data_IF_125275869925
#
_entry.id   IF_125275869925
#
_cell.length_a   1.000
_cell.length_b   1.000
_cell.length_c   1.000
_cell.angle_alpha   90.00
_cell.angle_beta   90.00
_cell.angle_gamma   90.00
#
_symmetry.space_group_name_H-M   'P 1'
#
loop_
_entity.id
_entity.type
_entity.pdbx_description
1 polymer ?
#
# COMPACT_ATOMS: atom_id res chain seq x y z
N UNK A 1 20.58 -17.38 19.35
CA UNK A 1 21.21 -16.66 18.05
C UNK A 1 20.21 -16.88 16.95
N UNK A 2 19.16 -15.49 16.76
CA UNK A 2 18.36 -15.76 15.47
C UNK A 2 18.94 -16.02 14.35
N UNK A 3 18.83 -16.12 13.40
CA UNK A 3 19.70 -15.92 11.61
C UNK A 3 19.18 -14.65 11.49
N UNK A 4 20.29 -13.77 11.49
CA UNK A 4 20.81 -12.66 10.64
C UNK A 4 21.07 -12.31 9.05
N UNK A 5 20.41 -12.26 8.39
CA UNK A 5 21.27 -11.41 7.14
C UNK A 5 21.12 -10.43 7.33
N UNK A 6 22.58 -10.05 6.97
CA UNK A 6 22.96 -7.99 7.03
C UNK A 6 24.10 -8.45 6.29
N UNK A 7 23.43 -7.28 5.00
CA UNK A 7 24.57 -6.87 4.26
C UNK A 7 24.13 -5.34 3.77
N UNK A 8 24.89 -5.01 2.57
CA UNK A 8 24.82 -3.65 2.18
C UNK A 8 24.04 -3.64 0.90
N UNK A 9 24.01 -4.42 0.12
CA UNK A 9 23.28 -4.68 -1.43
C UNK A 9 22.74 -6.22 -1.12
N UNK A 10 21.76 -6.76 -1.51
CA UNK A 10 21.21 -8.02 -1.34
C UNK A 10 20.93 -8.03 -2.73
N UNK A 11 21.48 -8.93 -3.61
CA UNK A 11 20.04 -8.99 -5.19
C UNK A 11 20.28 -10.70 -5.16
N UNK A 12 18.50 -11.17 -5.30
CA UNK A 12 18.70 -12.96 -4.74
C UNK A 12 17.98 -13.06 -6.22
N UNK A 13 17.81 -13.63 -6.54
CA UNK A 13 16.48 -14.39 -7.80
C UNK A 13 15.86 -14.68 -6.68
N UNK A 14 15.36 -16.11 -5.34
CA UNK A 14 14.83 -16.65 -4.66
C UNK A 14 15.57 -16.06 -3.46
N UNK A 15 14.34 -16.18 -2.07
CA UNK A 15 14.96 -15.98 -0.86
C UNK A 15 13.95 -16.88 0.27
N UNK A 16 14.79 -17.74 0.57
CA UNK A 16 13.96 -18.64 1.48
C UNK A 16 13.69 -18.06 2.55
N UNK A 17 12.86 -18.71 3.50
CA UNK A 17 12.77 -17.63 4.65
C UNK A 17 13.72 -17.96 5.97
N UNK A 18 14.39 -16.41 5.38
CA UNK A 18 14.94 -16.35 6.89
C UNK A 18 14.33 -15.16 8.02
N UNK A 19 14.71 -15.44 9.38
CA UNK A 19 13.48 -14.43 10.20
C UNK A 19 13.99 -13.20 10.34
N UNK A 20 15.10 -13.07 9.79
CA UNK A 20 15.25 -11.25 9.65
C UNK A 20 16.02 -10.97 8.33
N UNK A 21 15.80 -9.81 7.37
CA UNK A 21 16.45 -9.03 6.59
C UNK A 21 16.79 -7.95 6.79
N UNK A 22 18.23 -7.58 7.01
CA UNK A 22 18.67 -6.00 6.97
C UNK A 22 19.52 -5.72 6.04
N UNK A 23 19.47 -4.84 4.84
CA UNK A 23 20.49 -4.25 4.33
C UNK A 23 20.06 -3.06 4.01
N UNK A 24 20.45 -2.32 3.08
CA UNK A 24 20.72 -0.75 2.45
C UNK A 24 19.71 -1.12 1.31
N UNK A 25 20.24 -1.77 0.21
CA UNK A 25 19.01 -2.18 -0.84
C UNK A 25 19.06 -3.46 -1.21
N UNK A 26 17.69 -4.29 -1.12
CA UNK A 26 17.25 -4.93 -1.49
C UNK A 26 16.33 -5.13 -3.04
N UNK A 27 16.91 -6.27 -3.32
CA UNK A 27 16.45 -6.40 -4.70
C UNK A 27 16.31 -7.78 -5.04
N UNK A 28 14.67 -8.21 -5.25
CA UNK A 28 14.92 -9.77 -4.81
C UNK A 28 13.29 -10.10 -6.33
N UNK A 29 13.91 -11.27 -7.10
CA UNK A 29 12.67 -11.70 -7.87
C UNK A 29 11.58 -12.35 -7.52
N UNK A 30 11.48 -13.02 -6.23
CA UNK A 30 10.46 -13.66 -5.30
C UNK A 30 10.87 -13.74 -3.46
N UNK A 31 10.32 -13.28 -3.07
CA UNK A 31 10.33 -13.42 -1.66
C UNK A 31 8.53 -14.30 -1.40
N UNK A 32 9.13 -15.62 -0.47
CA UNK A 32 8.02 -16.53 -0.37
C UNK A 32 7.10 -15.71 1.21
N UNK A 33 8.72 -15.22 1.99
CA UNK A 33 7.99 -15.16 3.68
C UNK A 33 9.47 -14.64 3.97
N UNK A 34 9.35 -13.44 5.14
CA UNK A 34 10.23 -13.03 5.59
C UNK A 34 9.72 -12.32 6.75
N UNK A 35 9.87 -12.34 8.11
CA UNK A 35 8.94 -12.28 9.41
C UNK A 35 9.45 -10.60 9.43
N UNK A 36 10.65 -9.90 9.00
CA UNK A 36 11.33 -8.98 9.35
C UNK A 36 12.01 -8.72 8.24
N UNK A 37 11.49 -7.59 7.38
CA UNK A 37 12.40 -6.83 6.56
C UNK A 37 12.72 -5.48 6.64
N UNK A 38 13.91 -5.32 7.02
CA UNK A 38 14.41 -3.93 7.07
C UNK A 38 14.57 -3.37 6.20
N UNK A 39 15.33 -2.08 5.27
CA UNK A 39 15.69 -1.78 4.44
C UNK A 39 15.88 0.15 3.86
N UNK A 40 16.66 0.55 3.45
CA UNK A 40 16.35 2.15 3.03
C UNK A 40 15.33 1.36 1.49
N UNK A 41 15.71 0.72 0.25
CA UNK A 41 15.25 0.71 -0.56
C UNK A 41 14.84 -1.18 -1.22
N UNK A 42 13.53 -1.30 -1.12
CA UNK A 42 13.13 -2.35 -1.07
C UNK A 42 12.60 -2.53 -3.04
N UNK A 43 13.01 -3.58 -3.70
CA UNK A 43 12.21 -3.57 -5.20
C UNK A 43 11.94 -5.37 -5.02
N UNK A 44 10.76 -5.87 -5.02
CA UNK A 44 10.59 -7.60 -5.20
C UNK A 44 9.17 -7.26 -6.38
N UNK A 45 9.77 -8.32 -6.91
CA UNK A 45 8.63 -8.78 -8.26
C UNK A 45 8.43 -10.18 -8.22
N UNK A 46 7.44 -11.01 -7.73
CA UNK A 46 6.43 -10.76 -6.30
C UNK A 46 6.94 -10.66 -4.96
N UNK A 47 6.07 -10.74 -3.62
CA UNK A 47 6.20 -10.29 -2.49
C UNK A 47 4.94 -11.05 -2.04
N UNK A 48 4.83 -12.46 -1.52
CA UNK A 48 3.74 -13.12 -0.80
C UNK A 48 3.21 -12.93 0.79
N UNK A 49 3.98 -12.76 1.63
CA UNK A 49 4.25 -12.15 2.81
C UNK A 49 4.94 -11.92 3.83
N UNK A 50 5.26 -10.65 4.04
CA UNK A 50 6.19 -10.24 4.68
C UNK A 50 5.18 -9.52 6.47
N UNK A 51 5.02 -10.02 7.61
CA UNK A 51 4.39 -9.72 9.06
C UNK A 51 4.90 -7.94 8.95
N UNK A 52 6.56 -7.95 8.91
CA UNK A 52 6.30 -6.24 9.16
C UNK A 52 7.73 -6.21 8.21
N UNK A 53 7.36 -4.99 7.28
CA UNK A 53 7.98 -4.49 5.83
C UNK A 53 8.58 -2.90 6.80
N UNK A 54 9.35 -2.30 6.77
CA UNK A 54 10.22 -1.37 7.12
C UNK A 54 11.57 -0.82 6.03
N UNK A 55 10.65 0.69 4.82
CA UNK A 55 11.94 0.98 4.78
C UNK A 55 11.29 2.28 3.98
N UNK A 56 12.28 2.86 3.43
CA UNK A 56 11.47 4.61 3.26
C UNK A 56 11.31 4.29 2.06
N UNK A 57 11.75 3.49 1.36
CA UNK A 57 11.35 3.61 -0.86
C UNK A 57 11.00 1.65 -0.73
N UNK A 58 9.40 1.62 -1.11
CA UNK A 58 9.31 0.16 -1.60
C UNK A 58 8.88 -0.07 -3.20
N UNK A 59 9.63 -0.23 -3.97
CA UNK A 59 8.49 -0.71 -5.26
C UNK A 59 8.04 -2.54 -5.34
N UNK A 60 6.90 -2.41 -5.78
CA UNK A 60 6.20 -4.14 -5.40
C UNK A 60 5.48 -4.17 -7.17
N UNK A 61 5.68 -5.04 -7.59
CA UNK A 61 4.77 -5.54 -8.51
C UNK A 61 3.69 -6.10 -8.42
N UNK A 62 3.83 -7.00 -7.14
CA UNK A 62 2.32 -7.89 -6.06
C UNK A 62 2.67 -8.19 -5.17
N UNK A 63 1.87 -7.70 -4.16
CA UNK A 63 1.95 -8.40 -2.98
C UNK A 63 0.54 -8.72 -2.71
N UNK A 64 0.26 -9.98 -2.26
CA UNK A 64 -0.41 -10.77 -1.40
C UNK A 64 -1.17 -10.20 -0.06
N UNK A 65 0.06 -10.10 0.99
CA UNK A 65 -0.91 -9.24 2.23
C UNK A 65 0.87 -9.20 3.06
N UNK A 66 0.42 -7.60 3.55
CA UNK A 66 1.72 -7.20 4.57
C UNK A 66 0.70 -6.88 5.63
N UNK A 67 0.54 -7.62 7.04
CA UNK A 67 -0.05 -6.86 8.31
C UNK A 67 0.44 -5.38 8.49
N UNK A 68 1.19 -4.87 8.47
CA UNK A 68 2.00 -3.59 8.42
C UNK A 68 3.00 -3.51 7.77
N UNK A 69 2.68 -2.37 6.87
CA UNK A 69 3.78 -1.50 6.42
C UNK A 69 3.88 -0.06 6.27
N UNK A 70 4.87 0.11 6.68
CA UNK A 70 5.63 1.71 7.07
C UNK A 70 6.43 2.10 6.19
N UNK A 71 6.67 2.88 5.03
CA UNK A 71 7.10 3.47 3.69
C UNK A 71 6.65 4.27 2.83
N UNK A 72 7.30 4.99 1.85
CA UNK A 72 7.03 5.47 0.50
C UNK A 72 6.59 4.15 -0.29
N UNK A 73 5.64 4.07 -1.09
CA UNK A 73 4.87 2.52 -1.40
C UNK A 73 5.13 3.14 -2.62
N UNK A 74 5.62 2.60 -3.88
CA UNK A 74 4.59 2.01 -5.18
C UNK A 74 4.47 0.20 -5.21
N UNK A 75 3.26 0.02 -5.62
CA UNK A 75 2.62 -1.15 -5.71
C UNK A 75 1.86 -1.40 -6.70
N UNK A 76 2.04 -2.50 -8.13
CA UNK A 76 1.37 -2.15 -9.01
C UNK A 76 -0.21 -3.25 -8.47
N UNK A 77 -0.27 -3.83 -7.90
CA UNK A 77 -1.13 -5.11 -7.58
C UNK A 77 -1.00 -5.19 -5.87
N UNK A 78 -1.85 -4.73 -5.12
CA UNK A 78 -2.00 -5.41 -3.85
C UNK A 78 -3.39 -6.07 -3.34
N UNK A 79 -3.84 -6.94 -3.06
CA UNK A 79 -4.41 -7.87 -3.06
C UNK A 79 -5.23 -7.42 -1.40
N UNK A 80 -4.53 -7.88 -0.31
CA UNK A 80 -4.90 -7.22 1.13
C UNK A 80 -4.30 -7.20 2.60
N UNK A 81 -4.76 -5.55 2.85
CA UNK A 81 -3.63 -5.17 3.69
C UNK A 81 -4.55 -5.19 5.31
N UNK A 82 -4.52 -5.71 5.93
CA UNK A 82 -5.73 -4.95 7.14
C UNK A 82 -5.56 -3.34 7.72
N UNK A 83 -3.93 -3.28 7.76
CA UNK A 83 -4.00 -1.55 8.28
C UNK A 83 -2.90 -0.88 7.01
N UNK A 84 -2.66 -0.06 6.30
CA UNK A 84 -1.75 0.52 5.56
C UNK A 84 -1.63 2.27 6.24
N UNK A 85 -0.14 2.16 6.51
CA UNK A 85 0.10 3.51 7.47
C UNK A 85 1.18 3.59 6.92
N UNK A 86 0.87 4.82 5.83
CA UNK A 86 2.42 5.03 4.97
C UNK A 86 2.17 6.92 4.78
N UNK A 87 3.39 7.08 4.10
CA UNK A 87 3.61 8.69 3.83
C UNK A 87 2.69 9.00 2.75
N UNK A 88 3.36 8.18 1.78
CA UNK A 88 3.04 8.38 0.07
C UNK A 88 2.42 7.35 -0.33
N UNK A 89 1.37 6.61 -0.92
CA UNK A 89 1.11 5.65 -1.34
C UNK A 89 0.86 5.86 -2.86
N UNK A 90 1.19 5.03 -3.93
CA UNK A 90 1.05 4.72 -5.40
C UNK A 90 0.35 3.44 -5.53
N UNK A 91 -0.53 3.07 -5.75
CA UNK A 91 -0.84 1.65 -6.44
C UNK A 91 -1.97 1.92 -7.50
N UNK A 92 -1.72 1.22 -8.39
CA UNK A 92 -2.59 0.77 -9.76
C UNK A 92 -4.09 0.04 -9.19
N UNK A 93 -3.63 -0.94 -8.67
CA UNK A 93 -4.73 -1.75 -8.25
C UNK A 93 -4.71 -2.11 -6.63
N UNK A 94 -5.85 -1.46 -6.17
CA UNK A 94 -6.24 -2.19 -4.81
C UNK A 94 -7.41 -3.05 -4.25
N UNK A 95 -7.04 -3.87 -4.31
CA UNK A 95 -8.64 -4.56 -4.12
C UNK A 95 -9.32 -4.58 -2.68
N UNK A 96 -8.93 -4.42 -1.07
CA UNK A 96 -9.47 -4.44 -0.10
C UNK A 96 -8.01 -3.71 0.62
N UNK A 97 -8.34 -2.73 1.26
CA UNK A 97 -8.23 -2.42 2.77
C UNK A 97 -9.09 -2.08 3.95
N UNK A 98 -9.23 -2.87 4.47
CA UNK A 98 -9.91 -2.26 5.62
C UNK A 98 -9.51 -0.56 6.43
N UNK A 99 -7.99 -0.09 6.33
CA UNK A 99 -8.35 1.13 7.22
C UNK A 99 -6.84 1.25 6.67
N UNK A 100 -7.07 2.52 5.87
CA UNK A 100 -5.90 3.05 4.83
C UNK A 100 -5.57 4.60 5.49
N UNK A 101 -4.62 5.42 6.09
CA UNK A 101 -4.04 6.08 6.44
C UNK A 101 -2.92 6.56 6.56
N UNK A 102 -2.47 7.83 5.57
CA UNK A 102 -2.00 8.56 4.62
C UNK A 102 -1.79 10.04 4.52
N UNK A 103 -0.50 10.73 4.02
CA UNK A 103 -0.32 11.69 3.88
C UNK A 103 -1.30 12.28 2.15
N UNK A 104 -0.52 11.18 1.31
CA UNK A 104 -0.63 11.22 0.07
C UNK A 104 -1.18 9.92 -0.34
N UNK A 105 -2.24 9.77 -0.94
CA UNK A 105 -2.65 8.32 -1.91
C UNK A 105 -2.48 9.06 -3.56
N UNK A 106 -2.43 8.19 -3.58
CA UNK A 106 -2.50 7.98 -5.60
C UNK A 106 -2.85 6.55 -5.92
N UNK A 107 -4.54 6.15 -6.43
CA UNK A 107 -4.42 4.98 -6.66
C UNK A 107 -5.35 5.21 -7.89
N UNK A 108 -5.11 3.95 -8.91
CA UNK A 108 -5.75 4.12 -10.32
C UNK A 108 -7.27 3.59 -10.04
N UNK A 109 -6.88 1.86 -9.73
CA UNK A 109 -8.67 1.54 -9.38
C UNK A 109 -8.55 1.38 -7.41
N UNK A 110 -9.77 1.66 -7.50
CA UNK A 110 -9.55 1.04 -5.79
C UNK A 110 -11.22 0.10 -5.74
N UNK A 111 -11.35 -1.08 -5.50
CA UNK A 111 -12.63 -1.67 -5.10
C UNK A 111 -13.16 -1.34 -3.43
N UNK A 112 -12.86 -1.79 -2.83
CA UNK A 112 -13.40 -1.23 -0.97
C UNK A 112 -12.45 -1.23 -0.45
N UNK A 113 -12.44 0.02 0.29
CA UNK A 113 -11.88 0.67 1.86
C UNK A 113 -12.88 0.79 2.42
N UNK A 114 -13.03 0.41 3.52
CA UNK A 114 -14.05 0.74 4.48
C UNK A 114 -13.62 1.82 5.17
N UNK A 115 -12.60 2.38 5.64
CA UNK A 115 -11.96 3.71 6.52
C UNK A 115 -10.81 4.49 5.56
N UNK A 116 -10.73 5.56 4.96
CA UNK A 116 -9.52 6.05 4.08
C UNK A 116 -9.46 7.64 4.74
N UNK A 117 -8.34 7.57 5.44
CA UNK A 117 -7.82 9.00 5.80
C UNK A 117 -6.52 9.17 5.32
N UNK A 118 -6.65 10.50 5.05
CA UNK A 118 -5.37 11.03 3.96
C UNK A 118 -5.51 12.85 4.23
N UNK A 119 -4.06 13.63 3.83
CA UNK A 119 -4.48 15.18 3.27
C UNK A 119 -4.85 14.75 2.04
N UNK A 120 -4.19 14.21 1.33
CA UNK A 120 -4.12 14.04 -0.11
C UNK A 120 -4.96 13.35 -0.89
N UNK A 121 -5.55 12.95 -1.74
CA UNK A 121 -6.27 11.79 -2.27
C UNK A 121 -6.81 11.68 -3.74
N UNK A 122 -6.07 11.06 -4.63
CA UNK A 122 -6.06 11.12 -6.03
C UNK A 122 -6.56 9.26 -6.25
N UNK A 123 -8.06 9.60 -6.83
CA UNK A 123 -8.40 8.11 -7.37
C UNK A 123 -8.84 7.89 -8.73
N UNK A 124 -8.63 7.61 -9.77
CA UNK A 124 -9.07 7.48 -10.99
C UNK A 124 -10.80 6.59 -10.85
N UNK A 125 -10.53 5.34 -10.45
CA UNK A 125 -11.70 4.80 -9.98
C UNK A 125 -12.66 4.55 -8.61
N UNK A 126 -13.38 4.64 -7.86
CA UNK A 126 -13.74 4.12 -6.74
C UNK A 126 -14.64 3.46 -6.57
N UNK A 127 -14.77 1.87 -6.26
CA UNK A 127 -16.16 1.22 -6.07
C UNK A 127 -16.96 1.43 -4.91
N UNK A 128 -16.06 1.29 -3.80
CA UNK A 128 -16.46 1.39 -2.41
C UNK A 128 -16.02 1.99 -1.39
N UNK A 129 -16.19 3.27 -0.63
CA UNK A 129 -15.53 3.75 0.21
C UNK A 129 -16.76 4.00 1.29
N UNK A 130 -16.76 3.25 2.80
CA UNK A 130 -17.75 3.55 3.62
C UNK A 130 -17.92 5.08 4.03
N UNK A 131 -15.96 4.85 4.80
CA UNK A 131 -15.97 6.52 5.33
C UNK A 131 -14.52 6.72 4.62
N UNK A 132 -14.64 7.92 3.96
CA UNK A 132 -13.65 8.79 3.20
C UNK A 132 -13.00 10.37 3.66
N UNK A 133 -12.01 10.31 4.68
CA UNK A 133 -11.51 11.67 5.42
C UNK A 133 -10.39 12.25 4.39
N UNK A 134 -10.58 13.31 4.12
CA UNK A 134 -9.32 14.05 3.64
C UNK A 134 -9.63 15.23 3.45
N UNK A 135 -8.25 16.66 3.23
CA UNK A 135 -8.38 17.06 3.04
C UNK A 135 -8.72 17.95 1.66
N UNK A 136 -8.22 17.12 0.81
CA UNK A 136 -8.37 17.92 -0.78
C UNK A 136 -8.86 16.02 -1.30
N UNK A 137 -9.33 16.02 -2.00
CA UNK A 137 -10.40 14.84 -2.76
C UNK A 137 -10.09 14.64 -4.32
N UNK A 138 -9.71 14.42 -4.95
CA UNK A 138 -9.76 14.32 -5.93
C UNK A 138 -10.24 13.10 -6.61
N UNK A 139 -11.18 12.89 -7.45
CA UNK A 139 -11.95 11.53 -7.96
C UNK A 139 -12.41 11.54 -9.21
N UNK A 140 -11.78 10.41 -10.14
CA UNK A 140 -12.60 10.43 -11.78
C UNK A 140 -14.38 10.62 -12.04
N UNK A 141 -13.82 8.93 -11.31
CA UNK A 141 -15.26 7.93 -11.23
C UNK A 141 -15.28 7.26 -9.55
N UNK A 142 -16.81 8.22 -9.12
CA UNK A 142 -17.43 7.15 -7.96
C UNK A 142 -18.49 6.30 -7.58
N UNK A 143 -18.35 5.11 -7.63
CA UNK A 143 -19.84 4.01 -7.13
C UNK A 143 -20.55 4.74 -5.90
N UNK A 144 -19.98 4.50 -4.62
CA UNK A 144 -20.60 4.88 -3.30
C UNK A 144 -19.57 5.43 -2.16
N UNK A 145 -20.41 6.41 -1.71
CA UNK A 145 -19.18 6.93 -0.73
C UNK A 145 -20.73 7.19 0.37
N UNK A 146 -20.67 6.95 1.77
CA UNK A 146 -22.21 7.44 2.72
C UNK A 146 -21.25 8.34 3.07
N UNK A 147 -19.57 8.16 3.89
CA UNK A 147 -19.20 9.30 4.72
C UNK A 147 -18.15 10.12 3.66
N UNK A 148 -18.05 11.33 2.95
CA UNK A 148 -17.14 12.04 2.66
C UNK A 148 -17.36 13.19 3.61
N UNK A 149 -15.77 13.62 4.05
CA UNK A 149 -15.47 14.75 4.43
C UNK A 149 -14.11 15.43 4.10
N UNK A 150 -14.40 16.20 3.25
CA UNK A 150 -13.16 17.19 2.39
C UNK A 150 -13.17 18.68 2.33
N UNK A 151 -11.91 19.36 2.68
CA UNK A 151 -11.94 20.89 2.46
C UNK A 151 -12.66 21.22 0.83
N UNK A 152 -11.50 20.23 0.17
CA UNK A 152 -11.55 20.15 -1.31
C UNK A 152 -12.30 19.08 -1.94
N UNK A 153 -13.03 19.26 -2.97
CA UNK A 153 -13.68 17.46 -3.76
C UNK A 153 -14.04 18.22 -5.19
N UNK A 154 -12.54 17.36 -6.25
CA UNK A 154 -13.23 17.41 -7.30
C UNK A 154 -13.41 16.07 -7.70
N UNK A 155 -14.62 15.76 -8.29
CA UNK A 155 -15.41 14.77 -9.07
C UNK A 155 -16.51 15.09 -9.99
N UNK A 156 -15.99 14.56 -11.11
CA UNK A 156 -16.91 14.92 -12.43
C UNK A 156 -17.98 13.57 -12.52
N UNK A 157 -17.75 12.60 -12.40
CA UNK A 157 -18.55 11.30 -11.96
C UNK A 157 -19.15 10.64 -11.03
N UNK A 158 -20.48 10.90 -10.92
CA UNK A 158 -20.80 10.25 -9.44
C UNK A 158 -22.14 9.67 -9.59
N UNK A 159 -21.97 7.83 -8.93
CA UNK A 159 -23.63 7.25 -9.37
C UNK A 159 -24.78 7.49 -8.69
N UNK A 160 -23.83 7.45 -7.22
CA UNK A 160 -24.27 7.60 -5.62
C UNK A 160 -23.75 7.78 -4.64
N UNK A 161 -24.37 8.38 -3.82
CA UNK A 161 -24.24 8.74 -2.28
C UNK A 161 -25.38 8.37 -1.71
N UNK A 162 -25.43 7.54 -0.57
CA UNK A 162 -26.07 6.92 0.05
C UNK A 162 -26.30 8.15 1.45
N UNK A 163 -27.52 8.71 1.05
CA UNK A 163 -28.17 9.42 2.35
C UNK A 163 -27.97 8.95 3.41
#
# INVERSE_FOLDING_TARGET
>A
NVPMLKATVVTLTFLLPVPMLKAMVVTLTFLHSVPMLKAMIVTLTPLLFVPMLKAMVVTLTFLLSVPMLKAGCNIDFLLSVPMLKVMVVTLTFLLSVPMLKAMVVTLTFLLSVPMLKAMGVTLTFLLSAPVLKAMVVTLTFLLSVPMLKAMVVTLPFLLSVPM
#
